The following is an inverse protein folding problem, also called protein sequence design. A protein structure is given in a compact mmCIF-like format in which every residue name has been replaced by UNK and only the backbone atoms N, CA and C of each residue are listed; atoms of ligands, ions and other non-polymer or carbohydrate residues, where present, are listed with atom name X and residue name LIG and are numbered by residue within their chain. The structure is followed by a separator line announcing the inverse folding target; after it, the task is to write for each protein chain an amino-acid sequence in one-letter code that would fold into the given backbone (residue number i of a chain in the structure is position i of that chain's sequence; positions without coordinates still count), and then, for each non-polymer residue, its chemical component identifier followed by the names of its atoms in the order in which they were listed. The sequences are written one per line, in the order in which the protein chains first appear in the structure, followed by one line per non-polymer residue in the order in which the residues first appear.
data_IF_708988361694
#
_entry.id   IF_708988361694
#
_cell.length_a   1.000
_cell.length_b   1.000
_cell.length_c   1.000
_cell.angle_alpha   90.00
_cell.angle_beta   90.00
_cell.angle_gamma   90.00
#
_symmetry.space_group_name_H-M   'P 1'
#
loop_
_entity.id
_entity.type
_entity.pdbx_description
1 polymer ?
#
# COMPACT_ATOMS: atom_id res chain seq x y z
N UNK A 1 14.09 -5.52 18.25
CA UNK A 1 14.10 -6.53 17.45
C UNK A 1 13.22 -5.51 16.09
N UNK A 2 13.79 -5.83 14.96
CA UNK A 2 12.87 -5.01 14.01
C UNK A 2 11.48 -6.20 13.55
N UNK A 3 10.58 -5.35 13.59
CA UNK A 3 9.48 -6.14 13.08
C UNK A 3 9.07 -6.10 11.85
N UNK A 4 9.21 -7.23 11.30
CA UNK A 4 9.16 -7.49 10.03
C UNK A 4 7.66 -7.12 9.35
N UNK A 5 7.10 -5.95 8.28
CA UNK A 5 5.98 -5.48 7.48
C UNK A 5 5.48 -6.97 6.68
N UNK A 6 4.68 -7.69 7.04
CA UNK A 6 3.58 -8.40 6.04
C UNK A 6 3.00 -7.43 4.99
N UNK A 7 3.61 -7.67 3.78
CA UNK A 7 2.67 -7.65 2.54
C UNK A 7 1.72 -8.39 2.13
N UNK A 8 0.96 -7.52 2.33
CA UNK A 8 -0.67 -8.49 2.10
C UNK A 8 -1.72 -7.90 0.95
N UNK A 9 -2.03 -8.75 -0.15
CA UNK A 9 -2.58 -7.50 -1.24
C UNK A 9 -4.57 -7.85 -0.64
N UNK A 10 -4.64 -6.36 -0.45
CA UNK A 10 -6.20 -6.18 0.03
C UNK A 10 -6.70 -5.90 -0.73
N UNK A 11 -7.88 -6.83 -0.90
CA UNK A 11 -8.95 -6.57 -1.82
C UNK A 11 -10.29 -5.36 -1.20
N UNK A 12 -10.32 -4.50 -2.24
CA UNK A 12 -10.92 -3.00 -1.72
C UNK A 12 -11.66 -2.82 -2.61
N UNK A 13 -12.79 -2.17 -2.66
CA UNK A 13 -13.85 -1.57 -3.78
C UNK A 13 -12.98 -0.13 -4.82
N UNK A 14 -13.14 -0.07 -5.99
CA UNK A 14 -12.05 0.98 -6.84
C UNK A 14 -12.27 2.32 -5.97
N UNK A 15 -13.62 2.28 -5.57
CA UNK A 15 -14.32 3.95 -5.56
C UNK A 15 -13.45 4.21 -4.02
N UNK A 16 -13.52 3.60 -3.26
CA UNK A 16 -12.72 3.37 -1.89
C UNK A 16 -11.54 3.38 -1.90
N UNK A 17 -10.48 2.87 -2.56
CA UNK A 17 -9.59 3.01 -2.57
C UNK A 17 -8.72 4.60 -3.81
N UNK A 18 -9.46 4.83 -4.01
CA UNK A 18 -9.43 6.38 -4.52
C UNK A 18 -9.87 7.10 -3.73
N UNK A 19 -10.76 7.17 -2.83
CA UNK A 19 -11.12 8.07 -1.99
C UNK A 19 -10.12 7.88 -0.50
N UNK A 20 -9.37 6.75 -0.38
CA UNK A 20 -8.37 6.73 0.45
C UNK A 20 -7.10 7.55 0.28
N UNK A 21 -7.12 7.16 -0.95
CA UNK A 21 -5.82 8.16 -2.12
C UNK A 21 -5.92 9.46 -1.84
N UNK A 22 -7.20 9.82 -2.53
CA UNK A 22 -7.23 11.56 -2.18
C UNK A 22 -7.12 11.87 -0.72
N UNK A 23 -7.63 11.66 0.27
CA UNK A 23 -7.75 11.53 1.79
C UNK A 23 -6.05 11.68 1.96
N UNK A 24 -5.11 10.32 1.41
CA UNK A 24 -4.27 10.30 1.74
C UNK A 24 -3.62 11.99 1.31
N UNK A 25 -3.65 12.22 -0.18
CA UNK A 25 -3.08 13.40 -0.57
C UNK A 25 -3.07 14.70 -0.05
N UNK A 26 -4.49 14.68 0.56
CA UNK A 26 -4.99 15.96 1.03
C UNK A 26 -3.85 16.14 2.96
N UNK A 27 -3.99 14.95 3.28
CA UNK A 27 -3.02 15.22 4.01
C UNK A 27 -1.18 15.19 4.34
N UNK A 28 -1.06 14.86 3.08
CA UNK A 28 0.48 14.91 2.59
C UNK A 28 1.28 13.27 3.20
N UNK A 29 0.25 12.46 3.32
CA UNK A 29 0.60 10.82 3.25
C UNK A 29 0.44 9.98 2.43
N UNK A 30 1.02 9.12 2.71
CA UNK A 30 1.13 8.01 1.59
C UNK A 30 -0.14 7.41 1.64
N UNK A 31 -0.59 6.95 0.42
CA UNK A 31 -2.01 5.94 0.64
C UNK A 31 -2.11 4.73 1.91
N UNK A 32 -0.74 4.11 2.09
CA UNK A 32 -0.19 2.86 2.78
C UNK A 32 -0.64 3.45 4.15
N UNK A 33 0.47 4.51 4.47
CA UNK A 33 0.16 5.16 5.30
C UNK A 33 -1.16 5.58 6.04
N UNK A 34 -1.81 6.07 5.06
CA UNK A 34 -3.20 6.54 5.45
C UNK A 34 -4.20 5.27 5.74
N UNK A 35 -4.31 3.86 5.34
CA UNK A 35 -4.65 3.02 5.43
C UNK A 35 -4.53 2.39 6.79
N UNK A 36 -3.29 2.51 7.17
CA UNK A 36 -2.62 2.12 8.22
C UNK A 36 -3.53 2.69 9.16
N UNK A 37 -3.39 4.30 9.34
CA UNK A 37 -3.95 4.89 10.69
C UNK A 37 -5.26 4.61 10.62
N UNK A 38 -6.19 4.85 9.81
CA UNK A 38 -7.16 4.63 10.02
C UNK A 38 -8.13 3.13 10.21
N UNK A 39 -6.81 2.48 9.90
CA UNK A 39 -6.81 0.96 10.69
C UNK A 39 -6.99 0.83 11.91
N UNK A 40 -5.79 1.87 12.35
CA UNK A 40 -5.36 1.81 14.00
C UNK A 40 -6.10 2.42 14.63
N UNK A 41 -7.01 3.63 14.17
CA UNK A 41 -7.54 4.20 14.72
C UNK A 41 -9.16 3.15 14.84
N UNK A 42 -9.74 3.00 13.51
CA UNK A 42 -11.04 2.07 13.89
C UNK A 42 -10.83 0.81 15.02
N UNK A 43 -9.34 0.19 15.19
CA UNK A 43 -9.11 -1.04 15.74
C UNK A 43 -9.54 -0.58 17.43
N UNK A 44 -8.69 0.92 17.55
CA UNK A 44 -8.73 1.52 18.99
C UNK A 44 -9.88 1.90 18.97
N UNK A 45 -10.96 2.72 18.65
CA UNK A 45 -12.46 2.66 19.23
C UNK A 45 -13.01 1.74 19.29
N UNK A 46 -13.02 0.58 18.23
CA UNK A 46 -13.41 -0.52 18.21
C UNK A 46 -13.09 -1.63 20.06
N UNK A 47 -11.83 -1.10 20.94
CA UNK A 47 -11.46 -1.49 21.86
C UNK A 47 -10.42 -2.83 21.36
N UNK A 48 -9.92 -3.09 20.24
CA UNK A 48 -9.44 -4.14 19.94
C UNK A 48 -8.10 -4.25 19.42
N UNK A 49 -7.04 -2.59 19.82
CA UNK A 49 -5.81 -2.32 19.55
C UNK A 49 -5.05 -3.42 20.36
N UNK A 50 -4.21 -4.10 19.74
CA UNK A 50 -2.97 -5.01 20.52
C UNK A 50 -2.26 -4.04 21.93
N UNK A 51 -1.75 -4.34 22.84
CA UNK A 51 -0.88 -3.62 23.79
C UNK A 51 0.42 -3.65 22.99
N UNK A 52 0.58 -4.57 21.93
CA UNK A 52 2.41 -4.28 21.11
C UNK A 52 2.10 -3.54 20.00
N UNK A 53 1.06 -2.71 19.82
CA UNK A 53 1.92 -1.81 18.47
C UNK A 53 2.51 -0.73 18.44
N UNK A 54 3.56 -1.03 17.89
CA UNK A 54 4.91 0.14 17.70
C UNK A 54 3.90 1.21 17.59
N UNK A 55 4.93 2.52 17.68
CA UNK A 55 4.38 3.66 17.30
C UNK A 55 4.91 4.14 15.59
N UNK A 56 3.62 4.14 15.04
CA UNK A 56 3.93 4.94 13.45
C UNK A 56 4.48 5.51 13.30
N UNK A 57 5.49 5.10 11.93
CA UNK A 57 7.00 5.47 11.72
C UNK A 57 6.58 7.31 11.65
N UNK A 58 7.67 8.19 11.71
CA UNK A 58 7.31 9.31 11.37
C UNK A 58 7.61 9.59 9.70
N UNK A 59 6.81 10.84 9.34
CA UNK A 59 6.72 11.38 8.15
C UNK A 59 8.01 11.72 7.25
N UNK A 60 8.36 10.78 6.40
CA UNK A 60 10.02 10.97 5.70
C UNK A 60 10.48 9.52 4.71
N UNK A 61 11.37 10.05 4.12
CA UNK A 61 11.54 8.69 3.36
C UNK A 61 12.36 7.72 4.46
N UNK A 62 12.05 6.63 4.39
CA UNK A 62 12.55 5.53 5.23
C UNK A 62 14.29 5.28 4.24
N UNK A 63 14.76 5.13 5.62
CA UNK A 63 16.57 4.79 5.19
C UNK A 63 16.52 3.47 4.09
N UNK A 64 17.04 4.01 2.81
CA UNK A 64 17.31 2.30 2.04
C UNK A 64 17.73 1.79 3.21
N UNK A 65 17.10 0.27 3.78
CA UNK A 65 17.20 -0.77 3.58
C UNK A 65 17.38 -1.53 1.79
N UNK A 66 18.23 -1.66 1.89
CA UNK A 66 18.19 -2.85 0.43
C UNK A 66 17.50 -3.92 0.60
N UNK A 67 17.04 -4.08 -0.98
CA UNK A 67 16.59 -5.42 -0.94
C UNK A 67 15.08 -5.63 -0.69
N UNK A 68 13.64 -5.62 -2.23
CA UNK A 68 12.94 -6.42 -2.36
C UNK A 68 12.37 -5.94 -3.66
N UNK A 69 13.15 -6.96 -4.33
CA UNK A 69 12.77 -7.86 -6.07
C UNK A 69 11.24 -6.94 -6.60
N UNK A 70 11.66 -6.80 -7.59
CA UNK A 70 11.52 -7.27 -9.28
C UNK A 70 10.13 -7.93 -9.56
N UNK A 71 9.27 -7.12 -9.52
CA UNK A 71 7.46 -7.61 -9.69
C UNK A 71 6.94 -6.23 -10.64
N UNK A 72 7.00 -6.23 -11.72
CA UNK A 72 6.24 -4.91 -12.31
C UNK A 72 6.99 -4.98 -14.01
N UNK A 73 7.22 -6.18 -14.59
CA UNK A 73 8.07 -6.44 -16.03
C UNK A 73 7.73 -7.86 -16.34
N UNK A 74 6.30 -8.28 -16.34
CA UNK A 74 6.01 -9.09 -17.63
C UNK A 74 4.49 -8.52 -17.60
N UNK A 75 4.04 -8.10 -18.30
CA UNK A 75 3.08 -7.64 -18.79
C UNK A 75 2.59 -6.61 -19.83
N UNK A 76 3.81 -7.03 -20.58
CA UNK A 76 3.72 -5.93 -22.42
C UNK A 76 3.74 -7.05 -23.57
N UNK A 77 4.30 -8.17 -23.12
CA UNK A 77 4.05 -9.05 -24.20
C UNK A 77 2.59 -10.07 -24.24
N UNK A 78 1.67 -10.14 -24.76
CA UNK A 78 0.65 -10.31 -24.94
C UNK A 78 -0.99 -9.69 -25.46
N UNK A 79 -0.65 -8.66 -26.25
CA UNK A 79 -1.38 -8.22 -27.52
C UNK A 79 -1.55 -8.73 -29.21
N UNK A 80 -1.74 -9.61 -29.49
CA UNK A 80 -1.18 -10.13 -30.44
C UNK A 80 -2.52 -9.47 -31.33
N UNK A 81 -1.92 -9.58 -33.00
CA UNK A 81 -2.78 -9.70 -33.70
C UNK A 81 -2.74 -8.65 -34.86
N UNK A 82 -2.61 -9.43 -36.10
CA UNK A 82 -3.05 -8.82 -37.89
C UNK A 82 -1.96 -7.93 -38.86
N UNK A 83 -1.78 -8.86 -39.38
CA UNK A 83 -1.66 -8.87 -41.01
C UNK A 83 -1.02 -7.81 -41.42
N UNK A 84 -0.25 -8.17 -42.74
CA UNK A 84 -0.50 -7.70 -44.00
C UNK A 84 0.72 -8.54 -44.98
N UNK A 85 0.98 -9.43 -45.84
CA UNK A 85 0.95 -9.25 -47.01
C UNK A 85 1.80 -8.33 -48.05
N UNK A 86 2.41 -8.76 -48.70
CA UNK A 86 2.81 -8.35 -49.69
C UNK A 86 4.61 -9.21 -50.68
#
# INVERSE_FOLDING_TARGET
MVVERKKILLRLDPVVHDALARWASDELRSTNSQIEFVLRRALSEAGRLPDGVGRMRPRGRPRKAQEDDQEGKEQADEDGDAGEAG
#
